data_IF_761713322623
#
_entry.id   IF_761713322623
#
_cell.length_a   1.000
_cell.length_b   1.000
_cell.length_c   1.000
_cell.angle_alpha   90.00
_cell.angle_beta   90.00
_cell.angle_gamma   90.00
#
_symmetry.space_group_name_H-M   'P 1'
#
loop_
_entity.id
_entity.type
_entity.pdbx_description
1 polymer ?
#
# COMPACT_ATOMS: atom_id res chain seq x y z
N UNK A 1 -3.11 -17.44 64.22
CA UNK A 1 -3.40 -18.11 62.96
C UNK A 1 -3.46 -17.02 62.29
N UNK A 2 -1.66 -16.44 61.32
CA UNK A 2 -1.63 -15.44 60.20
C UNK A 2 -2.18 -15.73 58.60
N UNK A 3 -2.65 -14.71 57.90
CA UNK A 3 -3.36 -14.92 56.92
C UNK A 3 -1.71 -14.43 56.17
N UNK A 4 -1.12 -15.09 55.37
CA UNK A 4 0.20 -14.53 54.17
C UNK A 4 -0.35 -14.20 53.16
N UNK A 5 -0.43 -13.09 52.57
CA UNK A 5 -0.42 -12.33 51.31
C UNK A 5 0.29 -12.32 50.15
N UNK A 6 0.56 -13.90 49.29
CA UNK A 6 1.68 -13.79 48.21
C UNK A 6 1.67 -12.99 47.54
N UNK A 7 2.79 -11.90 47.72
CA UNK A 7 2.88 -10.82 46.37
C UNK A 7 3.92 -10.97 45.54
N UNK A 8 3.46 -11.92 44.57
CA UNK A 8 4.03 -12.14 43.19
C UNK A 8 3.97 -11.09 42.28
N UNK A 9 4.74 -10.44 41.80
CA UNK A 9 4.20 -9.03 40.97
C UNK A 9 5.28 -9.69 39.38
N UNK A 10 4.24 -10.41 38.69
CA UNK A 10 4.62 -11.12 37.53
C UNK A 10 5.10 -9.96 36.97
N UNK A 11 6.79 -9.84 36.78
CA UNK A 11 6.88 -8.86 35.72
C UNK A 11 6.68 -8.68 34.44
N UNK A 12 5.44 -7.85 33.96
CA UNK A 12 5.30 -8.24 31.96
C UNK A 12 6.82 -7.50 31.80
N UNK A 13 7.13 -7.88 30.94
CA UNK A 13 8.14 -7.90 29.63
C UNK A 13 7.91 -6.59 29.00
N UNK A 14 9.06 -5.96 29.44
CA UNK A 14 8.66 -4.48 28.48
C UNK A 14 8.60 -4.18 26.84
N UNK A 15 7.82 -4.23 26.43
CA UNK A 15 7.36 -4.11 24.87
C UNK A 15 8.44 -3.20 24.34
N UNK A 16 9.37 -3.38 23.28
CA UNK A 16 9.97 -2.19 22.77
C UNK A 16 8.94 -1.07 21.96
N UNK A 17 9.40 0.05 21.78
CA UNK A 17 8.30 1.14 21.33
C UNK A 17 8.31 0.93 19.54
N UNK A 18 7.03 -0.32 19.19
CA UNK A 18 6.54 -0.59 18.14
C UNK A 18 6.57 1.17 17.10
N UNK A 19 7.21 0.86 16.08
CA UNK A 19 7.10 2.27 14.96
C UNK A 19 5.45 2.75 14.63
N UNK A 20 5.13 3.82 14.23
CA UNK A 20 3.91 4.11 13.92
C UNK A 20 2.76 3.60 12.78
N UNK A 21 3.73 2.71 12.01
CA UNK A 21 3.46 1.66 11.01
C UNK A 21 2.82 0.22 11.28
N UNK A 22 3.40 -0.58 13.16
CA UNK A 22 2.76 -1.34 13.29
C UNK A 22 1.57 -1.13 13.96
N UNK A 23 1.54 0.23 14.61
CA UNK A 23 0.01 0.77 15.21
C UNK A 23 -1.27 0.93 14.69
N UNK A 24 -1.15 0.99 13.35
CA UNK A 24 -2.21 1.18 11.92
C UNK A 24 -3.05 -0.27 12.29
N UNK A 25 -3.20 -1.07 12.94
CA UNK A 25 -3.72 -2.33 12.52
C UNK A 25 -4.67 -2.19 11.73
N UNK A 26 -3.85 -2.48 10.64
CA UNK A 26 -4.13 -3.30 9.42
C UNK A 26 -4.50 -4.42 9.58
N UNK A 27 -6.27 -4.71 9.67
CA UNK A 27 -6.64 -6.23 10.31
C UNK A 27 -5.81 -7.51 10.04
N UNK A 28 -5.73 -8.41 10.47
CA UNK A 28 -5.24 -9.42 10.57
C UNK A 28 -6.25 -10.46 9.39
N UNK A 29 -6.11 -10.28 8.13
CA UNK A 29 -6.50 -11.27 7.26
C UNK A 29 -6.23 -12.59 7.52
N UNK A 30 -7.27 -13.60 6.95
CA UNK A 30 -6.67 -14.94 7.01
C UNK A 30 -5.69 -15.53 6.27
N UNK A 31 -4.56 -14.54 6.11
CA UNK A 31 -3.57 -14.49 5.62
C UNK A 31 -2.48 -15.85 5.40
N UNK A 32 -2.80 -16.42 7.04
CA UNK A 32 -1.63 -17.32 7.21
C UNK A 32 -1.79 -18.74 6.62
N UNK A 33 -3.27 -18.89 6.52
CA UNK A 33 -3.34 -20.44 6.42
C UNK A 33 -3.77 -20.41 4.50
N UNK A 34 -4.50 -19.04 4.26
CA UNK A 34 -4.14 -19.24 2.63
C UNK A 34 -2.59 -18.58 1.88
N UNK A 35 -1.90 -18.24 2.45
CA UNK A 35 -0.54 -18.20 2.05
C UNK A 35 -0.20 -19.44 2.10
N UNK A 36 -0.28 -20.26 3.13
CA UNK A 36 0.20 -21.82 3.64
C UNK A 36 -0.44 -22.39 2.91
N UNK A 37 -1.46 -22.44 2.45
CA UNK A 37 -2.22 -23.56 0.97
C UNK A 37 -1.66 -23.03 -0.30
N UNK A 38 -1.16 -21.77 -0.51
CA UNK A 38 -0.17 -21.53 -1.57
C UNK A 38 1.08 -22.05 -1.48
N UNK A 39 1.76 -21.86 -0.61
CA UNK A 39 2.60 -22.61 -0.16
C UNK A 39 2.79 -23.65 -0.87
N UNK A 40 2.12 -24.94 -0.69
CA UNK A 40 1.59 -26.09 -0.59
C UNK A 40 1.42 -26.07 -2.36
N UNK A 41 0.44 -25.40 -2.63
CA UNK A 41 0.15 -25.66 -4.36
C UNK A 41 1.19 -25.38 -4.90
N UNK A 42 2.11 -24.13 -4.89
CA UNK A 42 3.14 -23.75 -5.62
C UNK A 42 4.65 -23.75 -5.10
N UNK A 43 4.84 -24.50 -4.69
CA UNK A 43 6.21 -24.55 -3.28
C UNK A 43 7.89 -24.17 -4.12
N UNK A 44 7.77 -24.81 -5.26
CA UNK A 44 8.63 -24.34 -5.99
C UNK A 44 9.30 -22.82 -6.47
N UNK A 45 7.60 -21.94 -6.66
CA UNK A 45 7.55 -20.72 -7.35
C UNK A 45 7.71 -19.91 -5.90
N UNK A 46 7.13 -20.28 -4.45
CA UNK A 46 7.52 -19.58 -2.97
C UNK A 46 8.64 -19.58 -2.78
N UNK A 47 9.52 -21.10 -3.23
CA UNK A 47 10.99 -20.82 -2.51
C UNK A 47 11.47 -19.78 -3.57
N UNK A 48 11.59 -19.76 -4.64
CA UNK A 48 11.90 -18.95 -5.72
C UNK A 48 12.17 -17.53 -5.71
N UNK A 49 10.44 -17.19 -5.10
CA UNK A 49 10.44 -16.17 -4.41
C UNK A 49 10.75 -15.60 -2.98
N UNK A 50 10.85 -16.48 -2.33
CA UNK A 50 11.76 -16.01 -0.81
C UNK A 50 13.22 -15.84 -0.95
N UNK A 51 13.73 -16.78 -2.16
CA UNK A 51 14.91 -16.50 -2.25
C UNK A 51 15.42 -14.65 -3.46
N UNK A 52 14.76 -15.14 -3.89
CA UNK A 52 14.55 -13.90 -4.56
C UNK A 52 14.26 -12.49 -3.68
N UNK A 53 13.62 -12.70 -2.92
CA UNK A 53 13.01 -11.32 -1.86
C UNK A 53 14.42 -11.38 -0.60
N UNK A 54 14.95 -12.59 -0.49
CA UNK A 54 16.40 -12.58 0.31
C UNK A 54 17.32 -11.77 -0.40
N UNK A 55 17.53 -11.95 -1.42
CA UNK A 55 18.65 -11.44 -2.31
C UNK A 55 18.41 -9.86 -2.64
N UNK A 56 16.91 -9.34 -2.80
CA UNK A 56 16.93 -7.96 -2.66
C UNK A 56 17.23 -7.45 -1.26
N UNK A 57 17.12 -8.31 -0.16
CA UNK A 57 16.91 -7.66 1.22
C UNK A 57 18.51 -7.47 1.58
N UNK A 58 19.38 -8.62 1.13
CA UNK A 58 20.68 -8.92 1.16
C UNK A 58 21.87 -7.42 0.55
N UNK A 59 21.23 -7.51 -1.02
CA UNK A 59 21.86 -6.42 -1.88
C UNK A 59 21.54 -5.03 -1.11
N UNK A 60 20.86 -4.47 -1.00
CA UNK A 60 20.52 -3.53 -0.70
C UNK A 60 20.71 -2.86 0.74
N UNK A 61 21.08 -1.44 1.01
CA UNK A 61 21.24 -1.00 2.34
C UNK A 61 19.88 -0.52 2.79
N UNK A 62 19.73 -0.30 3.93
CA UNK A 62 18.61 -0.41 4.36
C UNK A 62 17.59 0.89 4.01
N UNK A 63 18.59 2.28 3.94
CA UNK A 63 18.15 3.37 3.01
C UNK A 63 17.54 3.36 1.45
N UNK A 64 18.32 2.34 0.75
CA UNK A 64 17.59 1.55 -0.64
C UNK A 64 16.47 1.04 -0.32
N UNK A 65 16.14 0.21 0.56
CA UNK A 65 15.51 -0.97 0.70
C UNK A 65 13.92 0.20 1.47
N UNK A 66 14.14 1.11 1.63
CA UNK A 66 13.06 2.12 2.46
C UNK A 66 12.33 3.00 1.21
N UNK A 67 13.60 2.66 0.10
CA UNK A 67 12.71 3.10 -1.20
C UNK A 67 11.99 2.41 -2.13
N UNK A 68 12.05 0.73 -1.99
CA UNK A 68 11.67 -0.29 -2.15
C UNK A 68 10.86 -1.23 -1.50
N UNK A 69 9.65 -0.56 -0.97
CA UNK A 69 8.83 -0.94 0.65
C UNK A 69 8.58 -2.31 0.47
N UNK A 70 8.21 -2.75 -0.95
CA UNK A 70 7.57 -4.13 -0.86
C UNK A 70 8.00 -5.44 -2.26
N UNK A 71 8.30 -5.79 -1.89
CA UNK A 71 8.36 -7.13 -3.34
C UNK A 71 7.44 -7.99 -3.85
N UNK A 72 6.78 -7.89 -5.10
CA UNK A 72 5.84 -8.36 -5.60
C UNK A 72 5.93 -9.45 -6.39
N UNK A 73 5.15 -10.44 -6.57
CA UNK A 73 5.41 -11.83 -7.86
C UNK A 73 3.89 -12.26 -8.00
N UNK A 74 3.68 -12.27 -9.70
CA UNK A 74 2.42 -13.44 -9.75
C UNK A 74 2.69 -14.78 -9.98
N UNK A 75 1.57 -15.77 -10.00
CA UNK A 75 1.52 -16.89 -11.08
C UNK A 75 0.42 -16.57 -11.62
N UNK A 76 0.15 -17.50 -13.01
CA UNK A 76 -0.72 -16.90 -13.59
C UNK A 76 -0.80 -18.27 -14.83
N UNK A 77 -1.39 -19.09 -14.76
CA UNK A 77 -1.50 -20.73 -15.21
C UNK A 77 -0.49 -21.45 -14.89
N UNK A 78 0.74 -21.41 -15.16
CA UNK A 78 2.28 -21.83 -15.27
C UNK A 78 3.33 -20.75 -15.40
N UNK A 79 2.73 -20.10 -15.45
CA UNK A 79 4.24 -19.01 -15.44
C UNK A 79 3.93 -18.05 -14.06
N UNK A 80 5.32 -18.10 -13.70
CA UNK A 80 5.72 -17.15 -12.56
C UNK A 80 6.87 -15.87 -13.20
N UNK A 81 6.28 -15.10 -12.19
CA UNK A 81 7.28 -13.58 -12.77
C UNK A 81 7.11 -12.81 -11.05
N UNK A 82 8.30 -12.52 -11.21
CA UNK A 82 8.79 -11.63 -9.72
C UNK A 82 9.36 -10.42 -9.70
N UNK A 83 10.05 -10.12 -8.92
CA UNK A 83 10.81 -8.68 -9.11
C UNK A 83 10.33 -7.19 -9.38
N UNK A 84 9.08 -7.34 -9.39
CA UNK A 84 8.10 -6.16 -9.33
C UNK A 84 8.71 -5.28 -7.31
N UNK A 85 9.00 -4.40 -7.10
CA UNK A 85 9.42 -3.44 -6.42
C UNK A 85 8.47 -2.32 -6.98
N UNK A 86 7.94 -1.20 -5.55
CA UNK A 86 7.61 -0.01 -6.07
C UNK A 86 8.44 1.08 -6.48
N UNK A 87 7.74 1.45 -7.40
CA UNK A 87 8.69 2.63 -8.73
C UNK A 87 8.84 3.36 -7.64
N UNK A 88 9.47 4.46 -8.23
CA UNK A 88 9.96 5.44 -7.19
C UNK A 88 10.72 6.61 -7.61
N UNK A 89 10.70 7.92 -7.61
CA UNK A 89 10.86 8.78 -8.67
C UNK A 89 11.27 9.90 -7.31
N UNK A 90 12.80 10.96 -7.08
CA UNK A 90 12.89 11.85 -6.08
C UNK A 90 12.38 12.84 -6.10
N UNK A 91 12.22 13.31 -7.46
CA UNK A 91 11.52 14.47 -7.52
C UNK A 91 10.16 14.61 -7.87
N UNK A 92 9.31 13.58 -8.68
CA UNK A 92 8.18 12.97 -8.53
C UNK A 92 7.03 12.25 -7.13
N UNK A 93 6.98 12.97 -6.01
CA UNK A 93 6.23 11.93 -5.08
C UNK A 93 5.46 12.60 -4.43
N UNK A 94 5.51 12.52 -3.37
CA UNK A 94 4.71 12.86 -2.34
C UNK A 94 5.04 13.93 -1.31
N UNK A 95 6.26 14.55 -1.51
CA UNK A 95 7.11 15.60 -0.69
C UNK A 95 6.85 16.90 -1.21
N UNK A 96 6.27 17.91 -0.35
CA UNK A 96 6.25 19.28 -0.66
C UNK A 96 7.44 20.21 -2.13
N UNK A 97 7.31 20.45 -2.46
CA UNK A 97 8.01 21.22 -4.15
C UNK A 97 8.30 20.30 -5.01
N UNK A 98 8.17 18.66 -4.11
CA UNK A 98 8.12 17.50 -5.60
C UNK A 98 7.14 16.70 -5.79
N UNK A 99 5.80 17.31 -6.08
CA UNK A 99 4.99 16.90 -6.23
C UNK A 99 4.54 15.57 -7.10
N UNK A 100 4.05 14.98 -7.15
CA UNK A 100 4.02 14.03 -8.72
C UNK A 100 3.03 14.81 -9.40
N UNK A 101 2.87 14.55 -10.65
CA UNK A 101 1.86 15.39 -11.66
C UNK A 101 0.65 15.11 -11.26
N UNK A 102 -0.52 16.53 -11.44
CA UNK A 102 -1.86 16.27 -11.11
C UNK A 102 -1.98 16.41 -9.79
N UNK A 103 -1.00 16.33 -8.57
CA UNK A 103 -1.57 15.91 -7.28
C UNK A 103 -1.13 17.14 -6.53
N UNK A 104 -2.33 17.63 -5.59
CA UNK A 104 -2.07 18.49 -4.34
C UNK A 104 -1.93 17.81 -3.10
N UNK A 105 -1.17 18.27 -2.27
CA UNK A 105 -1.29 18.29 -0.90
C UNK A 105 -2.26 18.66 -0.23
N UNK A 106 -3.50 17.78 0.63
CA UNK A 106 -4.19 18.15 1.53
C UNK A 106 -3.57 18.16 2.94
N UNK A 107 -2.92 19.35 2.92
CA UNK A 107 -2.07 20.18 4.75
C UNK A 107 -3.50 20.24 5.62
N UNK A 108 -3.70 19.78 7.15
CA UNK A 108 -4.52 20.00 7.73
C UNK A 108 -3.93 21.93 9.00
N UNK A 109 -4.96 22.45 8.75
CA UNK A 109 -4.26 23.79 9.06
C UNK A 109 -4.22 23.23 10.58
N UNK A 110 -2.54 24.17 11.25
CA UNK A 110 -2.37 23.40 12.30
C UNK A 110 -3.07 24.44 13.40
N UNK A 111 -3.51 24.27 14.25
CA UNK A 111 -3.67 25.31 15.68
C UNK A 111 -2.44 25.39 16.16
N UNK A 112 -2.37 26.56 16.59
CA UNK A 112 -0.86 27.26 17.66
C UNK A 112 -1.53 26.60 19.35
N UNK A 113 -0.58 25.71 19.69
CA UNK A 113 -1.28 25.51 20.98
C UNK A 113 0.59 25.65 21.68
N UNK A 114 0.01 26.51 22.69
CA UNK A 114 1.17 27.33 23.56
C UNK A 114 1.28 26.36 24.55
N UNK A 115 2.32 25.87 24.15
CA UNK A 115 3.49 24.74 25.26
C UNK A 115 3.92 25.39 25.91
N UNK A 116 3.46 24.56 27.77
CA UNK A 116 4.14 25.35 28.56
C UNK A 116 5.90 24.80 28.38
N UNK A 117 6.85 26.25 29.33
CA UNK A 117 8.40 26.42 29.19
C UNK A 117 8.53 24.79 29.62
N UNK A 118 7.95 24.24 31.00
CA UNK A 118 8.44 22.71 31.17
C UNK A 118 8.22 21.72 29.94
N UNK A 119 7.45 21.89 29.37
CA UNK A 119 6.41 21.05 28.42
C UNK A 119 5.74 20.22 29.30
N UNK A 120 4.83 19.09 28.12
CA UNK A 120 3.40 18.48 29.46
C UNK A 120 4.28 17.34 29.82
N UNK A 121 3.90 16.95 31.05
CA UNK A 121 4.32 16.52 31.79
C UNK A 121 3.97 14.63 31.42
N UNK A 122 3.00 14.38 30.97
CA UNK A 122 2.16 13.06 30.63
C UNK A 122 2.58 13.19 28.77
N UNK A 123 2.58 11.82 28.35
CA UNK A 123 3.03 11.11 26.86
C UNK A 123 1.59 11.62 26.11
N UNK A 124 0.31 11.57 26.41
CA UNK A 124 -0.76 12.14 25.63
C UNK A 124 -0.82 12.89 25.48
N UNK A 125 -0.56 14.56 26.09
CA UNK A 125 -0.66 15.64 25.98
C UNK A 125 0.80 16.00 25.13
N UNK A 126 1.55 15.21 25.18
CA UNK A 126 2.40 15.43 24.11
C UNK A 126 2.46 14.67 22.64
N UNK A 127 1.18 13.71 22.38
CA UNK A 127 1.09 13.11 21.57
C UNK A 127 0.05 14.16 21.11
N UNK A 128 -1.45 14.21 21.56
CA UNK A 128 -2.29 15.45 21.42
C UNK A 128 -1.48 16.80 20.50
N UNK A 129 -0.57 17.59 21.15
CA UNK A 129 -0.16 18.59 20.75
C UNK A 129 0.88 18.07 19.87
N UNK A 130 1.46 17.21 19.75
CA UNK A 130 1.87 16.82 18.16
C UNK A 130 0.74 16.73 17.33
N UNK A 131 -0.16 16.02 17.24
CA UNK A 131 -1.45 15.53 16.30
C UNK A 131 -1.75 17.20 15.72
N UNK A 132 -1.94 18.21 16.73
CA UNK A 132 -2.02 18.91 16.62
C UNK A 132 -1.99 20.85 15.71
N UNK A 133 -0.43 19.95 16.13
CA UNK A 133 0.56 21.24 15.77
C UNK A 133 1.21 20.56 14.43
N UNK A 134 1.11 19.08 13.98
CA UNK A 134 1.72 18.75 12.87
C UNK A 134 0.97 19.04 11.53
N UNK A 135 1.95 19.89 10.99
CA UNK A 135 1.12 19.78 9.03
C UNK A 135 1.33 18.70 8.18
N UNK A 136 1.60 17.89 8.64
CA UNK A 136 1.87 16.75 7.59
C UNK A 136 0.49 16.53 6.89
N UNK A 137 1.05 16.51 5.71
CA UNK A 137 -0.65 16.34 5.03
C UNK A 137 -0.68 14.52 4.98
N UNK A 138 -1.87 14.20 5.39
CA UNK A 138 -2.40 12.83 5.80
C UNK A 138 -3.07 12.28 4.46
N UNK A 139 -3.26 13.01 3.33
CA UNK A 139 -3.91 12.89 2.11
C UNK A 139 -3.69 14.26 1.32
N UNK A 140 -3.65 13.26 -0.34
CA UNK A 140 -3.19 14.12 -1.32
C UNK A 140 -4.58 14.20 -1.93
N UNK A 141 -4.90 14.82 -3.06
CA UNK A 141 -6.08 15.46 -4.33
C UNK A 141 -5.67 14.86 -5.36
N UNK A 142 -6.04 14.18 -6.21
CA UNK A 142 -5.77 13.90 -7.97
C UNK A 142 -6.65 14.88 -8.47
N UNK A 143 -6.04 16.58 -8.99
CA UNK A 143 -6.59 17.53 -9.32
C UNK A 143 -7.32 17.01 -10.71
N UNK A 144 -6.22 16.79 -11.13
CA UNK A 144 -5.73 16.77 -12.81
C UNK A 144 -5.45 14.99 -13.17
N UNK A 145 -6.48 14.46 -13.24
CA UNK A 145 -6.11 13.07 -13.79
C UNK A 145 -5.49 12.80 -15.06
N UNK A 146 -5.72 13.68 -15.88
CA UNK A 146 -4.72 13.43 -16.89
C UNK A 146 -3.42 13.37 -17.01
N UNK A 147 -2.88 14.77 -16.05
CA UNK A 147 -1.70 15.04 -15.75
C UNK A 147 -1.12 13.67 -14.50
N UNK A 148 -2.10 12.99 -13.85
CA UNK A 148 -1.95 11.87 -12.84
C UNK A 148 -1.25 10.53 -14.15
N UNK A 149 -2.08 10.21 -14.72
CA UNK A 149 -2.03 9.10 -15.71
C UNK A 149 -1.04 9.50 -16.37
N UNK A 150 -0.62 10.58 -17.29
CA UNK A 150 0.65 11.00 -17.66
C UNK A 150 1.95 10.49 -16.88
N UNK A 151 2.22 10.89 -15.72
CA UNK A 151 3.04 10.84 -15.20
C UNK A 151 2.99 9.60 -14.39
N UNK A 152 2.01 8.68 -14.63
CA UNK A 152 2.15 6.73 -14.35
C UNK A 152 2.84 7.08 -15.52
N UNK A 153 2.44 6.41 -16.61
CA UNK A 153 2.62 6.25 -17.81
C UNK A 153 4.05 6.72 -18.45
N UNK A 154 4.80 8.05 -17.93
CA UNK A 154 6.09 7.72 -17.98
C UNK A 154 6.82 7.10 -16.27
N UNK A 155 6.36 6.91 -15.63
CA UNK A 155 6.59 6.42 -14.69
C UNK A 155 7.43 4.61 -15.09
N UNK A 156 6.06 3.82 -15.80
CA UNK A 156 6.60 2.52 -16.28
C UNK A 156 7.37 2.66 -17.01
N UNK A 157 7.35 3.52 -18.41
CA UNK A 157 8.33 3.69 -19.07
C UNK A 157 10.13 3.39 -18.66
N UNK A 158 10.09 4.88 -17.92
CA UNK A 158 11.43 4.65 -17.10
C UNK A 158 11.87 3.42 -16.54
N UNK A 159 10.71 2.80 -16.38
CA UNK A 159 11.20 1.29 -15.66
C UNK A 159 11.36 -0.12 -16.53
N UNK A 160 11.24 0.68 -18.23
CA UNK A 160 10.74 -0.36 -18.46
C UNK A 160 9.57 -1.44 -19.35
N UNK A 161 8.66 -0.64 -18.84
CA UNK A 161 7.80 -1.36 -18.58
C UNK A 161 6.39 -0.53 -19.30
N UNK A 162 5.59 -0.85 -19.60
CA UNK A 162 4.37 -0.39 -20.51
C UNK A 162 3.21 0.03 -19.23
N UNK A 163 2.27 1.19 -19.27
CA UNK A 163 1.09 0.72 -18.52
C UNK A 163 -0.08 0.33 -19.40
N UNK A 164 -0.17 -0.97 -18.78
CA UNK A 164 -1.53 -1.29 -19.66
C UNK A 164 -2.75 -0.64 -19.47
N UNK A 165 -3.62 -0.42 -20.23
CA UNK A 165 -5.02 0.44 -20.71
C UNK A 165 -5.86 -0.03 -19.48
N UNK A 166 -6.01 -1.44 -18.99
CA UNK A 166 -6.61 -1.83 -17.81
C UNK A 166 -6.53 -1.68 -16.75
N UNK A 167 -5.04 -1.83 -16.55
CA UNK A 167 -4.39 -0.98 -15.44
C UNK A 167 -4.75 0.45 -15.28
N UNK A 168 -4.57 1.38 -15.41
CA UNK A 168 -4.46 2.50 -16.13
C UNK A 168 -6.21 2.43 -15.53
N UNK A 169 -7.27 2.45 -16.66
CA UNK A 169 -8.81 2.23 -15.80
C UNK A 169 -9.13 1.77 -14.71
N UNK A 170 -8.35 0.70 -13.99
CA UNK A 170 -8.80 0.49 -12.75
C UNK A 170 -7.85 1.59 -11.80
N UNK A 171 -6.92 2.34 -12.08
CA UNK A 171 -6.69 3.10 -10.95
C UNK A 171 -7.33 4.77 -11.24
N UNK A 172 -7.28 4.76 -12.45
CA UNK A 172 -8.76 5.87 -12.60
C UNK A 172 -10.09 6.01 -12.05
N UNK A 173 -10.44 4.49 -12.39
CA UNK A 173 -11.72 3.89 -11.33
C UNK A 173 -11.30 4.37 -9.72
N UNK A 174 -10.07 3.80 -8.98
CA UNK A 174 -10.08 3.85 -7.67
C UNK A 174 -9.71 5.25 -7.33
N UNK A 175 -9.29 6.18 -8.09
CA UNK A 175 -9.23 7.84 -8.05
C UNK A 175 -10.82 7.74 -7.82
N UNK A 176 -11.72 8.22 -8.56
CA UNK A 176 -12.76 8.18 -8.99
C UNK A 176 -13.88 7.48 -7.43
N UNK A 177 -13.71 6.43 -6.92
CA UNK A 177 -14.43 5.81 -6.08
C UNK A 177 -13.90 6.49 -4.86
N UNK A 178 -12.63 7.12 -4.64
CA UNK A 178 -12.56 7.70 -3.32
C UNK A 178 -12.30 9.37 -3.68
N UNK A 179 -13.56 9.85 -4.24
CA UNK A 179 -13.38 11.54 -4.77
C UNK A 179 -12.23 12.06 -5.50
N UNK A 180 -10.81 11.34 -5.70
CA UNK A 180 -10.12 12.08 -5.63
C UNK A 180 -9.30 12.62 -4.97
N UNK A 181 -9.28 12.22 -3.39
CA UNK A 181 -8.50 11.79 -2.38
C UNK A 181 -8.13 10.63 -1.83
N UNK A 182 -6.93 10.74 -1.35
CA UNK A 182 -6.06 9.52 -1.43
C UNK A 182 -5.56 9.60 -0.05
N UNK A 183 -5.28 8.41 0.65
CA UNK A 183 -3.83 8.42 1.74
C UNK A 183 -2.63 8.84 1.25
N UNK A 184 -1.19 9.68 1.82
CA UNK A 184 -0.40 9.86 1.66
C UNK A 184 0.16 8.39 1.94
N UNK A 185 0.19 8.14 3.47
CA UNK A 185 0.50 6.99 3.74
C UNK A 185 0.72 5.93 2.97
N UNK A 186 -0.64 5.22 2.18
CA UNK A 186 -0.63 4.66 1.18
C UNK A 186 -0.11 4.30 -0.06
N UNK A 187 0.62 5.84 -0.40
CA UNK A 187 1.74 6.08 -2.07
C UNK A 187 0.69 6.92 -2.42
N UNK A 188 1.41 6.51 -3.53
CA UNK A 188 1.03 6.85 -5.05
C UNK A 188 0.18 5.70 -5.72
N UNK A 189 -1.04 5.75 -5.63
CA UNK A 189 -2.10 5.17 -6.66
C UNK A 189 -1.25 4.44 -7.57
N UNK A 190 -0.72 3.07 -8.42
CA UNK A 190 -0.70 3.09 -9.82
C UNK A 190 0.86 2.06 -10.00
N UNK A 191 1.34 2.77 -8.71
CA UNK A 191 3.28 2.84 -8.67
C UNK A 191 3.69 1.70 -7.79
N UNK A 192 2.85 0.58 -7.06
CA UNK A 192 3.21 -0.16 -6.33
C UNK A 192 3.43 -1.41 -6.85
N UNK A 193 4.00 -2.25 -6.27
CA UNK A 193 4.70 -3.55 -6.50
C UNK A 193 3.45 -4.37 -7.42
N UNK A 194 2.21 -4.59 -6.34
CA UNK A 194 1.73 -5.26 -6.67
C UNK A 194 0.83 -5.18 -7.61
N UNK A 195 0.53 -3.99 -7.59
CA UNK A 195 -0.16 -3.25 -9.23
C UNK A 195 0.59 -3.44 -10.57
N UNK A 196 2.18 -3.58 -10.41
CA UNK A 196 2.89 -3.64 -11.20
C UNK A 196 2.86 -5.08 -11.83
N UNK A 197 2.37 -6.23 -10.79
CA UNK A 197 2.50 -7.28 -11.04
C UNK A 197 1.34 -7.83 -12.08
N UNK A 198 -0.29 -6.97 -11.74
CA UNK A 198 -1.39 -6.73 -12.23
C UNK A 198 -0.85 -6.28 -13.45
N UNK A 199 -0.29 -5.91 -13.82
CA UNK A 199 -0.34 -4.60 -14.94
C UNK A 199 0.40 -5.80 -16.26
N UNK A 200 1.79 -6.47 -15.54
CA UNK A 200 2.56 -7.75 -15.90
C UNK A 200 1.04 -8.91 -16.49
N UNK A 201 0.54 -9.06 -15.62
CA UNK A 201 -0.66 -10.19 -15.58
C UNK A 201 -1.62 -9.76 -17.13
N UNK A 202 -1.99 -8.34 -16.87
CA UNK A 202 -2.68 -8.26 -18.28
C UNK A 202 -2.30 -8.18 -19.62
N UNK A 203 -1.02 -7.56 -19.49
CA UNK A 203 0.27 -8.08 -20.93
C UNK A 203 0.32 -9.23 -20.85
N UNK A 204 0.64 -9.86 -20.11
CA UNK A 204 0.52 -11.24 -20.60
C UNK A 204 -0.72 -12.20 -20.82
N UNK A 205 -1.97 -11.83 -20.55
CA UNK A 205 -2.91 -12.33 -20.45
C UNK A 205 -3.52 -11.72 -22.36
N UNK A 206 -3.10 -10.59 -22.77
CA UNK A 206 -3.07 -10.13 -24.08
C UNK A 206 -2.25 -10.84 -24.89
N UNK A 207 -0.87 -11.26 -24.65
CA UNK A 207 0.02 -12.31 -25.35
C UNK A 207 -0.85 -13.50 -25.98
N UNK A 208 -1.02 -13.92 -24.71
CA UNK A 208 -1.66 -15.54 -24.94
C UNK A 208 -2.96 -15.97 -25.68
N UNK A 209 -3.42 -14.62 -25.50
CA UNK A 209 -4.64 -14.39 -26.80
C UNK A 209 -4.21 -13.95 -28.28
N UNK A 210 -2.97 -13.28 -28.59
CA UNK A 210 -2.66 -13.22 -29.77
C UNK A 210 -3.01 -11.69 -29.69
N UNK A 211 -3.52 -10.63 -29.11
CA UNK A 211 -4.16 -9.44 -29.22
C UNK A 211 -3.37 -8.65 -28.64
N UNK A 212 -2.07 -7.82 -29.49
CA UNK A 212 -1.70 -6.78 -28.73
C UNK A 212 -1.94 -5.35 -28.70
N UNK A 213 -3.55 -5.28 -29.01
CA UNK A 213 -3.87 -3.87 -29.51
C UNK A 213 -4.87 -4.01 -29.86
N UNK A 214 -6.51 -3.73 -28.67
CA UNK A 214 -7.34 -4.02 -29.15
C UNK A 214 -8.62 -5.03 -29.47
N UNK A 215 -10.27 -4.91 -28.94
CA UNK A 215 -10.51 -3.73 -28.05
C UNK A 215 -10.32 -4.21 -26.31
N UNK A 216 -10.48 -3.43 -25.35
CA UNK A 216 -9.85 -4.17 -24.24
C UNK A 216 -11.59 -4.78 -23.67
N UNK A 217 -10.98 -5.77 -23.64
CA UNK A 217 -12.38 -6.96 -23.11
C UNK A 217 -11.84 -7.43 -21.26
N UNK A 218 -13.01 -6.78 -20.39
CA UNK A 218 -12.56 -7.07 -18.96
C UNK A 218 -12.96 -8.17 -18.59
N UNK A 219 -13.97 -8.96 -19.39
CA UNK A 219 -14.22 -10.76 -19.23
C UNK A 219 -12.87 -11.16 -19.44
N UNK A 220 -12.16 -10.89 -20.43
CA UNK A 220 -10.58 -11.16 -20.60
C UNK A 220 -9.62 -11.61 -18.95
N UNK A 221 -9.52 -10.37 -18.84
CA UNK A 221 -8.78 -9.53 -17.96
C UNK A 221 -9.43 -9.99 -16.53
N UNK A 222 -10.75 -10.14 -16.42
CA UNK A 222 -11.16 -11.12 -15.26
C UNK A 222 -10.96 -12.51 -14.80
N UNK A 223 -10.59 -13.19 -16.28
CA UNK A 223 -10.50 -14.42 -16.25
C UNK A 223 -9.12 -14.62 -16.12
N UNK A 224 -7.90 -13.58 -16.31
CA UNK A 224 -6.55 -14.03 -15.86
C UNK A 224 -6.55 -13.25 -14.80
N UNK A 225 -7.48 -13.02 -13.74
CA UNK A 225 -7.40 -12.49 -12.82
C UNK A 225 -7.81 -13.41 -11.27
N UNK A 226 -8.66 -14.45 -11.97
CA UNK A 226 -9.15 -15.36 -11.65
C UNK A 226 -7.99 -16.45 -11.34
N UNK A 227 -7.47 -16.65 -12.41
CA UNK A 227 -6.51 -17.50 -12.92
C UNK A 227 -5.08 -17.30 -12.40
N UNK A 228 -4.81 -16.45 -11.63
CA UNK A 228 -3.79 -15.98 -11.23
C UNK A 228 -3.72 -15.72 -9.51
N UNK A 229 -2.18 -15.62 -9.15
CA UNK A 229 -2.17 -15.17 -7.14
C UNK A 229 -1.30 -14.56 -7.22
N UNK A 230 -1.27 -13.11 -6.80
CA UNK A 230 -0.26 -12.32 -6.70
C UNK A 230 -0.03 -12.29 -5.67
N UNK A 231 1.25 -12.35 -4.75
CA UNK A 231 1.82 -12.01 -3.67
C UNK A 231 3.38 -11.51 -3.30
N UNK A 232 3.27 -10.95 -1.96
CA UNK A 232 3.88 -9.46 -1.85
C UNK A 232 5.06 -9.71 -0.71
N UNK A 233 5.78 -9.47 -0.39
CA UNK A 233 6.59 -9.27 0.69
C UNK A 233 7.14 -8.27 1.39
N UNK A 234 7.11 -7.71 2.24
CA UNK A 234 7.57 -6.43 2.84
C UNK A 234 8.88 -6.65 2.71
N UNK A 235 9.66 -5.52 2.09
CA UNK A 235 11.44 -5.60 2.16
C UNK A 235 12.20 -4.39 3.49
N UNK A 236 11.48 -3.75 4.07
CA UNK A 236 11.76 -2.78 5.01
C UNK A 236 11.47 -2.97 6.40
N UNK A 237 12.35 -2.15 6.94
CA UNK A 237 11.49 -2.83 8.49
C UNK A 237 12.25 -4.15 9.77
N UNK A 238 12.05 -4.23 10.92
CA UNK A 238 12.12 -5.59 11.49
C UNK A 238 11.33 -6.90 10.48
N UNK A 239 10.43 -6.72 10.07
CA UNK A 239 9.29 -7.51 9.02
C UNK A 239 9.63 -7.55 8.03
N UNK A 240 11.06 -7.54 7.39
CA UNK A 240 11.65 -7.68 6.15
C UNK A 240 11.43 -9.14 5.96
N UNK A 241 11.20 -9.65 4.82
CA UNK A 241 10.92 -11.28 4.75
C UNK A 241 9.41 -11.68 4.74
N UNK A 242 8.80 -10.94 5.14
CA UNK A 242 7.38 -11.28 5.97
C UNK A 242 6.36 -10.87 4.87
N UNK A 243 5.22 -11.71 4.79
CA UNK A 243 4.02 -11.03 3.62
C UNK A 243 3.71 -9.68 4.25
N UNK A 244 3.49 -9.41 3.03
CA UNK A 244 2.77 -7.82 3.16
C UNK A 244 1.39 -7.70 2.55
N UNK A 245 0.20 -7.31 2.98
CA UNK A 245 -0.68 -7.02 2.59
C UNK A 245 -1.17 -6.00 2.18
N UNK A 246 -1.62 -6.20 0.49
CA UNK A 246 -2.22 -4.72 -0.14
C UNK A 246 -2.45 -3.65 0.63
N UNK A 247 -2.16 -2.51 0.02
CA UNK A 247 -2.26 -1.32 1.29
C UNK A 247 -3.81 -1.08 0.45
N UNK A 248 -4.02 0.19 0.70
CA UNK A 248 -5.69 0.73 0.61
C UNK A 248 -5.85 1.09 -1.05
N UNK A 249 -4.27 1.75 -1.67
CA UNK A 249 -4.42 1.84 -2.87
C UNK A 249 -4.09 0.61 -3.77
N UNK A 250 -3.38 -0.29 -3.11
CA UNK A 250 -3.33 -1.91 -3.74
C UNK A 250 -5.06 -2.21 -3.50
N UNK A 251 -5.65 -2.25 -2.38
CA UNK A 251 -6.86 -3.20 -2.70
C UNK A 251 -7.58 -2.65 -3.18
N UNK A 252 -7.90 -0.98 -3.53
CA UNK A 252 -8.64 -0.63 -4.26
C UNK A 252 -8.43 -0.69 -5.77
N UNK A 253 -7.28 -0.72 -5.98
CA UNK A 253 -7.19 -1.03 -7.56
C UNK A 253 -7.48 -2.86 -8.10
N UNK A 254 -6.70 -3.78 -7.13
CA UNK A 254 -6.55 -5.03 -7.27
C UNK A 254 -7.76 -5.71 -6.85
N UNK A 255 -9.13 -5.52 -7.68
CA UNK A 255 -10.05 -5.48 -7.34
C UNK A 255 -10.65 -7.15 -7.26
N UNK A 256 -11.69 -7.71 -6.87
CA UNK A 256 -12.12 -9.06 -6.97
C UNK A 256 -12.34 -8.77 -8.14
N UNK A 257 -11.71 -10.06 -9.19
CA UNK A 257 -11.41 -11.19 -8.82
C UNK A 257 -9.88 -11.74 -8.64
N UNK A 258 -9.35 -10.76 -8.69
CA UNK A 258 -7.72 -11.06 -8.43
C UNK A 258 -7.55 -11.53 -7.02
N UNK A 259 -6.52 -12.78 -7.19
CA UNK A 259 -6.53 -13.18 -5.63
C UNK A 259 -4.77 -12.77 -5.74
N UNK A 260 -5.16 -11.78 -4.09
CA UNK A 260 -3.87 -11.48 -3.44
C UNK A 260 -3.83 -12.46 -2.38
N UNK A 261 -2.70 -12.92 -2.36
CA UNK A 261 -2.34 -14.45 -1.29
C UNK A 261 -1.82 -13.34 -0.48
N UNK A 262 -0.94 -12.71 -0.05
CA UNK A 262 -0.65 -12.28 0.77
C UNK A 262 -1.94 -11.06 1.71
N UNK A 263 -2.59 -11.49 1.42
CA UNK A 263 -3.77 -10.26 1.82
C UNK A 263 -4.06 -9.27 1.64
N UNK A 264 -5.44 -8.59 1.89
CA UNK A 264 -5.67 -6.89 1.16
C UNK A 264 -6.05 -6.72 2.72
N UNK A 265 -5.73 -5.52 2.95
CA UNK A 265 -6.09 -4.75 4.36
C UNK A 265 -7.64 -4.67 4.40
N UNK A 266 -8.51 -4.97 4.90
CA UNK A 266 -9.82 -4.71 5.10
C UNK A 266 -10.03 -3.30 5.32
N UNK A 267 -9.73 -2.84 3.99
CA UNK A 267 -9.06 -1.03 3.76
C UNK A 267 -8.54 -0.48 4.85
N UNK A 268 -7.80 0.56 4.80
CA UNK A 268 -7.39 1.73 5.82
C UNK A 268 -8.57 2.80 5.52
N UNK A 269 -9.67 2.45 4.82
CA UNK A 269 -10.27 2.56 3.71
C UNK A 269 -12.33 2.84 3.93
N UNK A 270 -12.78 1.89 4.92
CA UNK A 270 -14.08 2.12 5.44
C UNK A 270 -14.36 3.33 6.01
N UNK A 271 -13.55 3.08 7.01
CA UNK A 271 -13.35 4.74 7.90
C UNK A 271 -12.96 5.54 7.14
N UNK A 272 -11.94 5.66 5.69
CA UNK A 272 -11.34 7.13 5.36
C UNK A 272 -12.59 7.41 4.66
N UNK A 273 -12.75 6.18 3.68
CA UNK A 273 -13.72 6.30 2.52
C UNK A 273 -15.54 6.95 2.95
N UNK A 274 -15.57 6.38 4.35
CA UNK A 274 -16.55 6.74 5.29
C UNK A 274 -16.27 8.10 5.86
N UNK A 275 -15.10 8.68 6.22
CA UNK A 275 -14.91 10.28 6.47
C UNK A 275 -14.55 11.34 5.73
N UNK A 276 -14.29 10.70 4.17
CA UNK A 276 -14.27 11.66 3.16
C UNK A 276 -15.59 12.28 2.60
N UNK A 277 -16.52 11.03 2.94
CA UNK A 277 -18.04 11.44 2.34
C UNK A 277 -18.28 12.07 3.71
N UNK A 278 -18.76 11.65 4.67
CA UNK A 278 -18.58 12.70 5.63
C UNK A 278 -18.28 14.34 5.96
N UNK A 279 -17.18 14.03 5.85
CA UNK A 279 -16.29 15.79 5.19
C UNK A 279 -17.25 16.58 3.94
N UNK A 280 -17.27 15.74 2.43
CA UNK A 280 -18.09 16.25 1.63
C UNK A 280 -19.42 16.86 2.10
N UNK A 281 -20.20 15.58 2.75
CA UNK A 281 -21.20 16.40 3.14
C UNK A 281 -21.71 17.15 4.14
N UNK A 282 -20.64 17.78 5.29
CA UNK A 282 -20.44 19.06 6.29
C UNK A 282 -20.01 19.91 5.35
N UNK A 283 -19.19 20.45 3.97
CA UNK A 283 -19.11 21.01 3.35
C UNK A 283 -20.25 21.71 2.45
N UNK A 284 -20.69 20.68 1.86
CA UNK A 284 -22.05 21.04 1.32
C UNK A 284 -22.99 21.64 2.01
N UNK A 285 -22.98 21.26 3.44
CA UNK A 285 -23.87 21.52 3.96
C UNK A 285 -23.88 23.44 5.08
N UNK A 286 -22.86 24.30 4.52
CA UNK A 286 -21.77 25.34 4.85
C UNK A 286 -22.61 26.17 3.82
N UNK A 287 -22.67 26.05 2.69
CA UNK A 287 -23.30 27.30 1.67
C UNK A 287 -24.95 27.72 2.13
#
# INVERSE_FOLDING_TARGET
MPYEYNNKMIYRKKQSPNTVLDDLHLDKSATEEVSAAYQELYPSDMDIFQKNTNSIIAKFPKKALQNRAAHAGYVYKNTYQDNFVNFKDNNQNLALGKLFPGVELLTRKTLPINTPKEGYKNQLSNSVVRALSDNTATEYSVKDISQFISGLKNMYEKNGQKLHPMTQRLVEEHIAHNGGILPTMAGIAGLHAEVQALNQLFIKADQDAGKSSEPINPARYAKAMLQSSIFTKRLTTTKAGQDFPACHNCSGIIQSPANVITGMVDSAGNNFSALAAKRYRSQSLSK
#
